data_IF_548765205346
#
_entry.id   IF_548765205346
#
_cell.length_a   1.000
_cell.length_b   1.000
_cell.length_c   1.000
_cell.angle_alpha   90.00
_cell.angle_beta   90.00
_cell.angle_gamma   90.00
#
_symmetry.space_group_name_H-M   'P 1'
#
loop_
_entity.id
_entity.type
_entity.pdbx_description
1 polymer ?
#
# COMPACT_ATOMS: atom_id res chain seq x y z
N UNK A 1 -10.36 5.35 -5.74
CA UNK A 1 -10.05 4.89 -6.82
C UNK A 1 -10.97 4.11 -7.01
N UNK A 2 -11.69 4.69 -8.35
CA UNK A 2 -12.37 3.63 -9.37
C UNK A 2 -11.50 3.26 -10.63
N UNK A 3 -10.65 2.85 -10.37
CA UNK A 3 -9.12 2.29 -11.23
C UNK A 3 -10.39 1.89 -12.87
N UNK A 4 -10.74 3.01 -13.88
CA UNK A 4 -11.27 2.42 -15.10
C UNK A 4 -10.14 1.82 -15.89
N UNK A 5 -10.05 0.21 -16.19
CA UNK A 5 -9.01 -0.13 -16.56
C UNK A 5 -9.53 0.07 -18.36
N UNK A 6 -8.69 0.79 -18.78
CA UNK A 6 -8.72 1.12 -20.35
C UNK A 6 -7.59 0.30 -21.04
N UNK A 7 -7.75 -0.73 -22.08
CA UNK A 7 -7.32 -1.18 -22.34
C UNK A 7 -6.13 -0.36 -23.50
N UNK A 8 -6.46 1.22 -23.78
CA UNK A 8 -5.46 1.77 -24.61
C UNK A 8 -5.55 3.04 -24.04
N UNK A 9 -5.96 3.63 -22.90
CA UNK A 9 -5.37 4.93 -22.18
C UNK A 9 -5.31 4.48 -20.68
N UNK A 10 -4.50 4.73 -20.02
CA UNK A 10 -4.22 4.73 -18.47
C UNK A 10 -4.81 6.16 -17.31
N UNK A 11 -5.59 6.09 -17.05
CA UNK A 11 -6.08 7.18 -16.62
C UNK A 11 -5.31 6.98 -14.91
N UNK A 12 -4.47 8.35 -14.79
CA UNK A 12 -3.32 8.31 -13.42
C UNK A 12 -3.92 9.84 -12.76
N UNK A 13 -3.85 9.88 -11.56
CA UNK A 13 -3.78 10.80 -10.41
C UNK A 13 -3.03 11.72 -10.91
N UNK A 14 -3.09 13.03 -10.67
CA UNK A 14 -2.06 14.33 -10.68
C UNK A 14 -1.19 13.74 -9.43
N UNK A 15 -1.57 13.17 -7.98
CA UNK A 15 -0.87 13.40 -6.90
C UNK A 15 0.10 12.20 -7.42
N UNK A 16 0.49 11.50 -8.80
CA UNK A 16 1.12 10.87 -9.04
C UNK A 16 2.34 11.75 -9.81
N UNK A 17 1.91 12.43 -10.06
CA UNK A 17 2.96 14.04 -11.33
C UNK A 17 3.90 14.35 -9.61
N UNK A 18 3.99 14.39 -8.35
CA UNK A 18 4.74 14.61 -7.68
C UNK A 18 6.00 13.93 -7.13
N UNK A 19 6.66 13.02 -7.34
CA UNK A 19 8.07 12.53 -7.01
C UNK A 19 8.22 11.45 -8.59
N UNK A 20 9.48 10.91 -8.43
CA UNK A 20 9.51 9.94 -9.42
C UNK A 20 9.39 8.84 -9.11
N UNK A 21 9.64 8.26 -7.82
CA UNK A 21 9.65 7.13 -7.27
C UNK A 21 8.02 6.16 -7.85
N UNK A 22 7.43 6.73 -6.80
CA UNK A 22 5.91 6.71 -6.78
C UNK A 22 5.56 6.64 -8.25
N UNK A 23 5.85 7.77 -8.58
CA UNK A 23 4.84 7.68 -10.29
C UNK A 23 5.22 6.18 -11.14
N UNK A 24 6.29 6.23 -11.25
CA UNK A 24 6.69 4.99 -11.95
C UNK A 24 6.30 3.29 -11.52
N UNK A 25 6.14 3.52 -9.82
CA UNK A 25 5.61 2.32 -9.40
C UNK A 25 4.30 1.92 -9.87
N UNK A 26 3.50 3.44 -9.94
CA UNK A 26 2.22 2.65 -9.92
C UNK A 26 2.05 2.91 -11.51
N UNK A 27 2.46 3.62 -12.61
CA UNK A 27 2.71 3.05 -14.34
C UNK A 27 2.97 1.80 -14.13
N UNK A 28 4.03 1.08 -13.38
CA UNK A 28 4.15 -0.10 -13.66
C UNK A 28 2.97 -1.64 -13.02
N UNK A 29 1.94 -0.61 -12.16
CA UNK A 29 1.14 -1.48 -11.56
C UNK A 29 -0.10 -1.42 -12.92
N UNK A 30 -0.14 -0.02 -13.76
CA UNK A 30 -0.68 -0.27 -14.76
C UNK A 30 -0.91 -0.90 -15.92
N UNK A 31 0.22 -0.81 -16.14
CA UNK A 31 0.77 -1.88 -17.09
C UNK A 31 0.99 -2.98 -16.94
N UNK A 32 0.82 -4.01 -15.84
CA UNK A 32 0.70 -4.82 -15.29
C UNK A 32 -0.91 -5.39 -15.89
N UNK A 33 -2.32 -4.34 -15.10
CA UNK A 33 -3.24 -4.61 -15.70
C UNK A 33 -3.39 -4.74 -17.56
N UNK A 34 -2.71 -4.69 -18.05
CA UNK A 34 -2.45 -5.37 -19.49
C UNK A 34 -2.75 -6.86 -19.30
N UNK A 35 -1.82 -7.72 -18.28
CA UNK A 35 -2.35 -9.03 -18.82
C UNK A 35 -3.25 -9.24 -17.78
N UNK A 36 -3.22 -8.64 -16.38
CA UNK A 36 -4.09 -8.98 -15.42
C UNK A 36 -5.70 -8.03 -15.00
N UNK A 37 -6.46 -8.85 -15.10
CA UNK A 37 -7.43 -8.00 -15.60
C UNK A 37 -8.05 -7.16 -16.74
N UNK A 38 -7.35 -6.84 -17.41
CA UNK A 38 -7.77 -6.95 -18.85
C UNK A 38 -7.51 -7.65 -20.15
N UNK A 39 -6.70 -8.70 -20.02
CA UNK A 39 -6.54 -9.41 -20.86
C UNK A 39 -6.87 -11.18 -20.31
N UNK A 40 -6.73 -11.36 -18.92
CA UNK A 40 -6.94 -12.61 -18.14
C UNK A 40 -8.01 -11.90 -17.13
N UNK A 41 -9.26 -11.86 -17.35
CA UNK A 41 -10.04 -11.62 -15.88
C UNK A 41 -10.49 -12.14 -15.08
N UNK A 42 -10.67 -11.71 -14.08
CA UNK A 42 -10.84 -12.80 -12.62
C UNK A 42 -12.72 -13.29 -13.39
N UNK A 43 -13.38 -14.56 -13.43
CA UNK A 43 -14.46 -15.10 -13.22
C UNK A 43 -15.79 -14.89 -11.97
N UNK A 44 -15.27 -15.06 -10.93
CA UNK A 44 -15.71 -14.61 -10.28
C UNK A 44 -15.02 -12.66 -9.47
N UNK A 45 -16.18 -11.64 -9.65
CA UNK A 45 -15.37 -10.71 -9.43
C UNK A 45 -15.23 -10.22 -7.85
N UNK A 46 -15.98 -11.02 -6.81
CA UNK A 46 -15.37 -10.84 -5.79
C UNK A 46 -13.92 -11.39 -5.68
N UNK A 47 -13.27 -12.23 -6.43
CA UNK A 47 -11.89 -12.68 -6.73
C UNK A 47 -11.14 -11.78 -6.86
N UNK A 48 -11.25 -10.36 -7.05
CA UNK A 48 -10.56 -9.38 -7.50
C UNK A 48 -8.98 -9.50 -7.36
N UNK A 49 -8.49 -10.06 -6.43
CA UNK A 49 -7.24 -10.38 -5.89
C UNK A 49 -6.39 -10.74 -7.46
N UNK A 50 -7.08 -11.46 -8.25
CA UNK A 50 -6.55 -12.26 -9.14
C UNK A 50 -6.29 -10.92 -10.29
N UNK A 51 -6.59 -10.17 -10.28
CA UNK A 51 -6.31 -8.55 -11.09
C UNK A 51 -5.48 -8.05 -10.10
N UNK A 52 -5.96 -7.35 -9.05
CA UNK A 52 -5.03 -6.38 -8.19
C UNK A 52 -3.77 -6.96 -7.43
N UNK A 53 -3.91 -8.22 -6.97
CA UNK A 53 -2.59 -8.93 -6.12
C UNK A 53 -1.78 -9.41 -7.41
N UNK A 54 -1.93 -9.67 -8.76
CA UNK A 54 -1.09 -9.89 -9.94
C UNK A 54 -0.55 -8.36 -10.28
N UNK A 55 -1.32 -7.55 -10.44
CA UNK A 55 -0.61 -6.21 -10.94
C UNK A 55 0.49 -5.55 -10.10
N UNK A 56 -0.33 -5.53 -8.31
CA UNK A 56 0.92 -5.35 -7.10
C UNK A 56 2.44 -5.96 -7.14
N UNK A 57 1.75 -7.79 -7.50
CA UNK A 57 3.06 -8.66 -7.79
C UNK A 57 3.89 -7.85 -8.77
N UNK A 58 3.40 -7.96 -9.34
CA UNK A 58 4.14 -7.49 -11.33
C UNK A 58 4.63 -5.93 -11.48
N UNK A 59 3.91 -5.28 -10.40
CA UNK A 59 4.91 -3.84 -10.54
C UNK A 59 5.92 -3.69 -9.95
N UNK A 60 6.47 -4.48 -9.02
CA UNK A 60 7.94 -4.59 -8.48
C UNK A 60 8.79 -5.01 -9.88
N UNK A 61 8.42 -6.48 -10.20
CA UNK A 61 9.59 -6.65 -11.27
C UNK A 61 9.50 -5.60 -12.54
N UNK A 62 8.36 -4.84 -13.35
CA UNK A 62 8.59 -3.86 -13.99
C UNK A 62 9.30 -2.89 -13.23
N UNK A 63 8.70 -2.33 -12.07
CA UNK A 63 9.68 -0.89 -11.73
C UNK A 63 10.95 -1.02 -11.66
N UNK A 64 11.61 -2.69 -10.89
CA UNK A 64 12.72 -3.12 -10.65
C UNK A 64 14.00 -3.26 -12.18
N UNK A 65 12.67 -3.60 -12.75
CA UNK A 65 13.68 -3.82 -14.44
C UNK A 65 14.03 -2.28 -14.72
N UNK A 66 12.96 -2.08 -15.10
CA UNK A 66 13.11 -0.14 -15.69
C UNK A 66 14.06 0.64 -14.72
N UNK A 67 13.96 0.58 -13.58
CA UNK A 67 15.08 1.76 -12.89
C UNK A 67 16.52 1.10 -13.13
N UNK A 68 16.72 0.26 -13.77
CA UNK A 68 18.23 -0.38 -13.89
C UNK A 68 19.18 -0.19 -13.21
N UNK A 69 18.81 -0.25 -11.50
CA UNK A 69 19.28 -0.22 -10.62
C UNK A 69 20.90 -0.62 -9.98
N UNK A 70 21.62 0.84 -10.81
CA UNK A 70 23.24 0.30 -10.32
C UNK A 70 23.36 0.73 -9.54
N UNK A 71 22.92 1.42 -8.25
CA UNK A 71 23.30 1.86 -6.60
C UNK A 71 22.84 0.66 -5.90
N UNK A 72 21.47 -0.24 -5.99
CA UNK A 72 20.96 -1.05 -4.95
C UNK A 72 20.83 -2.05 -5.62
N UNK A 73 21.21 -3.42 -4.65
CA UNK A 73 20.91 -4.45 -4.95
C UNK A 73 19.03 -5.05 -5.12
N UNK A 74 18.35 -5.21 -6.38
CA UNK A 74 16.80 -5.33 -6.74
C UNK A 74 16.41 -6.27 -5.66
N UNK A 75 16.61 -6.96 -4.88
CA UNK A 75 16.58 -7.80 -4.29
C UNK A 75 16.46 -7.56 -2.49
N UNK A 76 17.25 -6.11 -2.14
CA UNK A 76 17.06 -5.67 -0.82
C UNK A 76 15.83 -4.51 -1.30
N UNK A 77 15.61 -3.78 -2.36
CA UNK A 77 14.86 -2.99 -3.02
C UNK A 77 13.32 -3.87 -2.95
N UNK A 78 13.08 -4.58 -3.03
CA UNK A 78 12.14 -6.18 -3.34
C UNK A 78 11.28 -6.22 -1.97
N UNK A 79 12.67 -6.54 -0.85
CA UNK A 79 12.42 -6.81 0.54
C UNK A 79 11.90 -5.89 0.93
N UNK A 80 12.52 -4.61 0.84
CA UNK A 80 12.14 -3.43 1.61
C UNK A 80 10.94 -3.25 1.41
N UNK A 81 10.39 -3.18 0.06
CA UNK A 81 9.32 -2.69 -0.32
C UNK A 81 7.81 -4.07 0.08
N UNK A 82 8.22 -5.21 0.34
CA UNK A 82 7.38 -6.24 1.01
C UNK A 82 7.37 -5.94 2.26
N UNK A 83 8.08 -5.47 2.94
CA UNK A 83 8.25 -5.35 4.37
C UNK A 83 7.36 -4.36 4.90
N UNK A 84 7.26 -3.12 4.06
CA UNK A 84 6.26 -1.96 3.90
C UNK A 84 5.33 -2.38 3.60
N UNK A 85 4.81 -3.24 2.62
CA UNK A 85 3.09 -4.15 2.46
C UNK A 85 2.35 -4.50 3.75
N UNK A 86 4.07 -5.08 4.00
CA UNK A 86 3.46 -6.24 5.27
C UNK A 86 3.13 -5.20 6.45
N UNK A 87 3.56 -4.63 6.65
CA UNK A 87 3.07 -2.85 8.01
C UNK A 87 1.90 -2.52 7.51
N UNK A 88 1.54 -2.06 6.35
CA UNK A 88 0.28 -1.45 5.78
C UNK A 88 -0.54 -2.71 5.56
N UNK A 89 -0.59 -4.10 5.52
CA UNK A 89 -1.62 -5.16 5.44
C UNK A 89 -1.70 -5.27 6.91
N UNK A 90 -1.27 -5.40 7.54
CA UNK A 90 -1.22 -5.37 9.33
C UNK A 90 -2.52 -4.45 10.10
N UNK A 91 -1.86 -3.61 9.75
CA UNK A 91 -2.70 -1.99 9.86
C UNK A 91 -4.09 -1.91 9.45
N UNK A 92 -4.25 -2.56 7.78
CA UNK A 92 -5.19 -2.16 7.23
C UNK A 92 -6.72 -3.63 8.03
N UNK A 93 -6.16 -4.96 7.76
CA UNK A 93 -6.91 -5.59 8.79
C UNK A 93 -6.88 -5.63 10.21
N UNK A 94 -6.37 -4.81 10.97
CA UNK A 94 -6.86 -4.53 12.17
C UNK A 94 -8.02 -3.60 12.49
N UNK A 95 -8.20 -2.34 11.42
CA UNK A 95 -9.10 -1.67 10.95
C UNK A 95 -10.46 -1.81 10.04
N UNK A 96 -9.97 -2.59 9.75
CA UNK A 96 -11.14 -3.30 8.26
C UNK A 96 -12.07 -4.30 9.11
N UNK A 97 -13.47 -4.57 8.22
CA UNK A 97 -14.67 -6.23 9.14
C UNK A 97 -14.06 -6.79 8.24
N UNK A 98 -14.12 -8.09 8.66
CA UNK A 98 -13.87 -9.29 8.70
C UNK A 98 -14.31 -9.81 7.27
N UNK A 99 -14.84 -9.66 6.60
CA UNK A 99 -15.65 -10.03 5.49
C UNK A 99 -15.23 -9.45 4.47
N UNK A 100 -14.75 -7.91 4.69
CA UNK A 100 -14.13 -7.73 3.65
C UNK A 100 -12.25 -8.14 3.68
N UNK A 101 -12.32 -8.76 4.58
CA UNK A 101 -10.60 -9.25 4.64
C UNK A 101 -10.81 -10.23 3.92
N UNK A 102 -11.32 -11.15 3.22
CA UNK A 102 -11.57 -12.30 2.47
C UNK A 102 -11.58 -12.66 0.64
N UNK A 103 -10.33 -12.80 0.65
CA UNK A 103 -10.28 -13.11 -1.00
C UNK A 103 -11.04 -14.08 -1.92
N UNK A 104 -11.54 -14.51 -1.13
CA UNK A 104 -12.82 -15.78 -1.96
C UNK A 104 -13.45 -15.72 -1.23
N UNK A 105 -15.01 -14.85 -0.87
CA UNK A 105 -15.67 -14.69 -0.28
C UNK A 105 -17.13 -15.56 -0.86
N UNK A 106 -17.34 -16.01 -2.33
CA UNK A 106 -18.13 -16.89 -2.77
C UNK A 106 -17.98 -18.28 -2.16
N UNK A 107 -16.61 -18.49 -2.18
CA UNK A 107 -16.38 -19.85 -2.18
C UNK A 107 -16.83 -20.74 -2.96
N UNK A 108 -16.17 -20.43 -4.35
CA UNK A 108 -16.96 -20.83 -5.95
C UNK A 108 -18.09 -21.04 -6.30
N UNK A 109 -19.21 -20.63 -4.95
CA UNK A 109 -20.61 -20.50 -5.40
C UNK A 109 -20.93 -19.37 -6.69
N UNK A 110 -20.61 -19.16 -8.30
CA UNK A 110 -20.89 -18.39 -9.03
C UNK A 110 -22.27 -18.76 -9.32
N UNK A 111 -23.25 -17.95 -9.31
CA UNK A 111 -24.70 -18.27 -10.05
C UNK A 111 -24.51 -17.33 -11.17
N UNK A 112 -24.48 -18.41 -11.68
CA UNK A 112 -24.42 -18.31 -13.44
C UNK A 112 -26.03 -18.10 -14.53
N UNK A 113 -26.38 -17.04 -14.65
CA UNK A 113 -27.60 -16.84 -15.49
C UNK A 113 -27.65 -16.68 -16.92
N UNK A 114 -28.35 -16.96 -17.86
CA UNK A 114 -27.96 -16.63 -18.98
C UNK A 114 -28.81 -15.08 -19.27
N UNK A 115 -28.30 -14.03 -19.49
CA UNK A 115 -28.65 -12.91 -19.86
C UNK A 115 -28.62 -12.77 -20.98
N UNK A 116 -29.54 -11.95 -22.22
CA UNK A 116 -29.31 -11.82 -23.08
C UNK A 116 -28.41 -12.80 -24.00
N UNK A 117 -28.50 -14.23 -24.09
CA UNK A 117 -28.12 -15.25 -24.62
C UNK A 117 -26.64 -15.62 -24.47
N UNK A 118 -26.12 -15.08 -23.02
CA UNK A 118 -24.70 -14.89 -22.68
C UNK A 118 -24.68 -15.69 -21.71
N UNK A 119 -23.73 -16.61 -21.07
CA UNK A 119 -23.47 -16.79 -19.70
C UNK A 119 -23.22 -15.83 -18.82
N UNK A 120 -23.67 -15.36 -18.05
CA UNK A 120 -23.72 -14.04 -17.31
C UNK A 120 -23.26 -14.23 -15.66
N UNK A 121 -22.44 -14.35 -15.15
CA UNK A 121 -22.20 -14.75 -13.42
C UNK A 121 -22.76 -13.10 -13.03
N UNK A 122 -23.82 -13.44 -12.08
CA UNK A 122 -25.13 -11.90 -11.85
C UNK A 122 -24.17 -12.37 -9.94
N UNK A 123 -23.44 -11.34 -9.63
CA UNK A 123 -22.82 -11.16 -8.66
C UNK A 123 -24.62 -10.15 -7.57
N UNK A 124 -25.46 -11.05 -6.72
CA UNK A 124 -26.07 -10.56 -5.68
C UNK A 124 -25.49 -9.11 -4.79
N UNK A 125 -25.29 -7.86 -4.64
CA UNK A 125 -24.72 -7.12 -4.22
C UNK A 125 -23.45 -7.02 -4.49
N UNK A 126 -22.62 -6.61 -5.82
CA UNK A 126 -21.69 -7.42 -5.94
C UNK A 126 -20.75 -6.37 -6.09
N UNK A 127 -20.36 -5.13 -4.81
CA UNK A 127 -19.73 -4.17 -4.33
C UNK A 127 -20.26 -3.60 -3.14
N UNK A 128 -19.45 -4.15 -1.97
CA UNK A 128 -19.73 -3.42 -0.95
C UNK A 128 -19.08 -1.76 -0.79
N UNK A 129 -19.73 -0.49 -0.60
CA UNK A 129 -19.34 0.18 -1.04
C UNK A 129 -18.16 0.55 -0.27
N UNK A 130 -17.97 0.39 0.99
CA UNK A 130 -16.46 0.50 2.00
C UNK A 130 -15.51 -0.55 1.24
N UNK A 131 -15.43 -1.39 0.31
CA UNK A 131 -14.57 -2.22 -0.19
C UNK A 131 -13.55 -1.09 -0.52
N UNK A 132 -14.11 -0.05 -1.74
CA UNK A 132 -13.50 1.16 -2.23
C UNK A 132 -11.67 1.95 -1.75
N UNK A 133 -12.37 1.52 -0.11
CA UNK A 133 -11.70 2.34 1.26
C UNK A 133 -9.89 1.21 1.49
N UNK A 134 -10.03 -0.15 0.86
CA UNK A 134 -9.31 -1.27 1.06
C UNK A 134 -8.40 -1.66 0.60
N UNK A 135 -7.06 -2.00 0.83
CA UNK A 135 -5.92 -2.45 -0.09
C UNK A 135 -5.89 -3.76 0.37
N UNK A 136 -7.03 -4.49 1.52
CA UNK A 136 -6.98 -6.32 1.49
C UNK A 136 -6.41 -7.28 -0.08
N UNK A 137 -6.95 -6.67 -0.77
CA UNK A 137 -7.36 -7.96 -1.88
C UNK A 137 -5.77 -7.23 -2.54
N UNK A 138 -5.47 -6.64 -2.77
CA UNK A 138 -4.18 -6.09 -3.10
C UNK A 138 -3.22 -6.09 -2.94
N UNK A 139 -2.87 -6.24 -1.67
CA UNK A 139 -1.53 -6.51 -0.40
C UNK A 139 -1.37 -8.05 -0.40
N UNK A 140 -2.83 -8.54 0.36
CA UNK A 140 -3.03 -10.31 0.79
C UNK A 140 -2.72 -10.75 -0.73
N UNK A 141 -3.35 -10.52 -1.87
CA UNK A 141 -3.32 -11.29 -2.79
C UNK A 141 -1.69 -11.24 -3.43
N UNK A 142 -0.99 -10.01 -3.64
CA UNK A 142 0.22 -9.93 -3.22
C UNK A 142 1.23 -10.76 -3.05
N UNK A 143 1.06 -10.99 -1.20
CA UNK A 143 1.66 -11.97 -0.69
C UNK A 143 1.57 -13.43 -1.13
N UNK A 144 -0.07 -13.23 -1.56
CA UNK A 144 0.14 -15.05 -1.81
C UNK A 144 0.88 -15.99 -3.31
N UNK A 145 0.93 -14.64 -3.87
CA UNK A 145 1.95 -14.59 -5.27
C UNK A 145 3.12 -14.45 -5.23
N UNK A 146 3.63 -13.72 -3.75
CA UNK A 146 4.94 -14.09 -3.28
C UNK A 146 5.57 -14.94 -2.66
N UNK A 147 4.93 -15.81 -2.22
CA UNK A 147 4.68 -16.58 -1.18
C UNK A 147 4.82 -17.95 -2.19
N UNK A 148 4.02 -18.30 -3.30
CA UNK A 148 4.09 -19.00 -5.03
C UNK A 148 5.59 -18.96 -5.24
N UNK A 149 5.97 -17.64 -5.82
CA UNK A 149 7.05 -17.22 -6.21
C UNK A 149 8.12 -17.85 -5.34
N UNK A 150 8.02 -17.65 -3.85
CA UNK A 150 9.33 -17.80 -3.04
C UNK A 150 9.62 -19.41 -2.93
N UNK A 151 8.52 -20.15 -2.77
CA UNK A 151 8.25 -21.48 -3.26
C UNK A 151 9.25 -21.79 -4.16
N UNK A 152 8.54 -21.44 -5.28
CA UNK A 152 9.01 -21.82 -6.31
C UNK A 152 10.73 -22.05 -7.07
N UNK A 153 10.30 -20.36 -6.54
CA UNK A 153 12.05 -19.61 -7.19
C UNK A 153 11.57 -18.77 -7.87
N UNK A 154 12.20 -17.41 -8.03
CA UNK A 154 11.13 -16.76 -9.39
C UNK A 154 11.35 -16.28 -10.59
N UNK A 155 12.87 -16.98 -10.99
CA UNK A 155 12.65 -17.66 -12.56
C UNK A 155 11.63 -18.91 -12.85
N UNK A 156 11.47 -19.58 -11.97
CA UNK A 156 10.63 -20.84 -12.55
C UNK A 156 9.02 -20.05 -12.20
N UNK A 157 8.61 -19.25 -11.09
CA UNK A 157 7.42 -18.54 -11.55
C UNK A 157 6.84 -17.89 -12.01
N UNK A 158 8.05 -17.03 -12.84
CA UNK A 158 7.75 -15.77 -13.86
C UNK A 158 8.18 -16.54 -15.54
N UNK A 159 8.82 -17.85 -15.31
CA UNK A 159 8.15 -19.23 -16.38
C UNK A 159 6.52 -19.42 -16.34
N UNK A 160 6.35 -20.02 -15.56
CA UNK A 160 4.60 -20.20 -15.03
C UNK A 160 3.50 -19.21 -15.52
N UNK A 161 4.12 -18.26 -14.77
CA UNK A 161 3.15 -16.76 -15.24
C UNK A 161 2.82 -16.80 -17.14
N UNK A 162 4.12 -16.61 -17.61
CA UNK A 162 4.26 -16.82 -19.16
C UNK A 162 3.09 -17.95 -19.42
N UNK A 163 3.52 -19.06 -19.23
CA UNK A 163 2.66 -20.25 -19.62
C UNK A 163 0.83 -20.15 -19.32
N UNK A 164 0.66 -19.48 -18.21
CA UNK A 164 -0.71 -19.32 -17.78
C UNK A 164 -1.37 -17.69 -18.16
N UNK A 165 0.05 -17.18 -18.91
CA UNK A 165 -0.97 -16.07 -19.88
C UNK A 165 -1.20 -16.82 -21.07
N UNK A 166 -0.54 -17.58 -22.04
CA UNK A 166 -0.78 -17.93 -22.95
C UNK A 166 -1.95 -19.00 -22.67
N UNK A 167 -2.50 -19.77 -21.95
CA UNK A 167 -3.22 -20.82 -21.52
C UNK A 167 -4.78 -19.58 -21.56
N UNK A 168 -4.69 -18.72 -21.16
CA UNK A 168 -5.70 -18.00 -20.12
C UNK A 168 -6.18 -16.34 -21.45
N UNK A 169 -5.27 -16.21 -22.04
CA UNK A 169 -5.65 -15.01 -22.93
C UNK A 169 -6.29 -15.09 -23.27
N UNK A 170 -7.73 -14.05 -22.85
CA UNK A 170 -8.71 -13.56 -23.61
C UNK A 170 -10.14 -14.44 -22.78
N UNK A 171 -9.70 -14.92 -21.28
CA UNK A 171 -10.85 -15.62 -20.72
C UNK A 171 -10.80 -15.55 -19.35
N UNK A 172 -12.20 -15.80 -18.90
CA UNK A 172 -11.65 -15.04 -17.86
C UNK A 172 -11.80 -16.70 -16.67
N UNK A 173 -11.51 -16.51 -15.84
CA UNK A 173 -10.58 -17.40 -14.56
C UNK A 173 -11.51 -17.46 -13.18
N UNK A 174 -10.91 -18.73 -12.63
CA UNK A 174 -11.31 -18.85 -11.48
C UNK A 174 -9.94 -19.03 -10.78
N UNK A 175 -9.81 -18.85 -9.39
CA UNK A 175 -8.57 -18.91 -8.33
C UNK A 175 -8.90 -20.61 -8.45
N UNK A 176 -9.33 -21.40 -8.84
CA UNK A 176 -9.26 -22.85 -8.62
C UNK A 176 -8.22 -23.52 -9.78
N UNK A 177 -9.12 -22.42 -11.20
CA UNK A 177 -7.95 -22.86 -12.38
C UNK A 177 -6.17 -22.11 -12.29
N UNK A 178 -6.17 -21.36 -12.02
CA UNK A 178 -4.88 -21.10 -11.34
C UNK A 178 -4.01 -21.90 -10.73
N UNK A 179 -4.41 -21.70 -9.62
CA UNK A 179 -3.69 -22.97 -8.69
C UNK A 179 -3.73 -24.15 -9.00
N UNK A 180 -4.73 -24.94 -9.72
CA UNK A 180 -4.39 -26.19 -10.28
C UNK A 180 -3.43 -26.02 -11.19
N UNK A 181 -3.60 -24.95 -12.46
CA UNK A 181 -2.16 -24.84 -13.43
C UNK A 181 -0.93 -24.77 -12.36
N UNK A 182 -1.01 -24.00 -11.61
CA UNK A 182 0.17 -23.98 -10.63
C UNK A 182 0.99 -25.25 -10.02
N UNK A 183 -0.20 -26.13 -9.23
CA UNK A 183 -0.04 -27.05 -8.59
C UNK A 183 0.49 -28.92 -9.82
N UNK A 184 -0.19 -28.89 -11.01
CA UNK A 184 0.08 -29.25 -12.17
C UNK A 184 1.91 -29.19 -12.92
N UNK A 185 1.79 -27.38 -12.62
CA UNK A 185 3.17 -27.48 -12.89
C UNK A 185 4.32 -27.52 -11.75
N UNK A 186 4.02 -27.35 -10.73
CA UNK A 186 4.95 -27.95 -9.94
C UNK A 186 4.24 -29.02 -8.83
N UNK A 187 4.09 -30.43 -9.20
CA UNK A 187 3.92 -31.35 -8.52
C UNK A 187 4.67 -31.38 -6.96
N UNK A 188 6.06 -31.36 -7.37
CA UNK A 188 6.40 -31.31 -5.61
C UNK A 188 6.48 -30.71 -4.81
N UNK A 189 5.29 -29.30 -4.97
CA UNK A 189 5.13 -28.14 -4.04
C UNK A 189 3.70 -29.22 -2.86
N UNK A 190 3.05 -30.07 -3.47
CA UNK A 190 2.33 -30.87 -3.03
C UNK A 190 2.41 -31.49 -1.39
N UNK A 191 3.66 -31.56 -1.57
CA UNK A 191 4.06 -32.55 -0.01
C UNK A 191 4.44 -31.11 0.67
N UNK A 192 4.47 -30.02 0.76
CA UNK A 192 4.68 -28.73 1.36
C UNK A 192 3.58 -27.78 1.47
N UNK A 193 2.82 -27.61 0.52
CA UNK A 193 1.59 -26.88 0.54
C UNK A 193 0.57 -27.83 -0.43
N UNK A 194 -0.80 -27.46 0.24
CA UNK A 194 -1.72 -27.87 -0.77
C UNK A 194 -3.03 -26.85 -0.91
N UNK A 195 -3.82 -27.07 -2.22
CA UNK A 195 -4.71 -26.59 -1.83
C UNK A 195 -5.72 -26.03 -1.06
N UNK A 196 -6.25 -27.14 -0.44
CA UNK A 196 -7.24 -26.80 1.13
C UNK A 196 -6.38 -25.87 1.98
N UNK A 197 -4.82 -26.02 2.12
CA UNK A 197 -4.52 -25.38 2.95
C UNK A 197 -4.04 -23.67 2.52
N UNK A 198 -3.97 -23.34 0.93
CA UNK A 198 -4.07 -22.37 0.59
C UNK A 198 -5.85 -21.47 0.54
N UNK A 199 -6.83 -22.09 0.62
CA UNK A 199 -8.01 -21.79 0.76
C UNK A 199 -8.55 -21.53 2.10
N UNK A 200 -7.98 -22.34 3.09
CA UNK A 200 -8.23 -22.14 4.37
C UNK A 200 -6.91 -20.56 5.16
N UNK A 201 -5.85 -20.85 4.87
CA UNK A 201 -5.08 -19.64 4.98
C UNK A 201 -5.49 -18.64 4.51
N UNK A 202 -5.11 -18.24 3.29
CA UNK A 202 -5.67 -17.07 2.18
C UNK A 202 -6.59 -16.72 1.95
N UNK A 203 -7.61 -17.60 1.15
CA UNK A 203 -8.38 -16.76 0.25
C UNK A 203 -9.86 -17.02 0.94
N UNK A 204 -10.28 -18.04 2.09
CA UNK A 204 -11.64 -17.91 2.84
C UNK A 204 -11.69 -17.49 4.41
N UNK A 205 -10.48 -17.60 4.94
CA UNK A 205 -10.31 -16.76 5.99
C UNK A 205 -10.16 -15.21 6.23
N UNK A 206 -11.05 -14.26 7.78
CA UNK A 206 -10.47 -13.07 7.52
C UNK A 206 -8.57 -13.26 8.24
N UNK A 207 -7.98 -12.12 8.34
CA UNK A 207 -6.90 -11.98 9.36
C UNK A 207 -5.13 -11.98 7.99
N UNK A 208 -4.41 -12.32 8.31
CA UNK A 208 -2.92 -12.29 7.87
C UNK A 208 -2.75 -13.61 8.19
N UNK A 209 -2.16 -14.62 7.04
CA UNK A 209 -1.17 -16.02 7.22
C UNK A 209 -0.41 -15.81 7.82
N UNK A 210 0.25 -16.67 8.86
CA UNK A 210 1.18 -16.47 10.02
C UNK A 210 2.79 -16.43 8.79
N UNK A 211 3.09 -16.85 7.41
CA UNK A 211 3.76 -16.54 6.52
C UNK A 211 4.16 -15.26 6.11
N UNK A 212 3.25 -14.24 6.04
CA UNK A 212 2.99 -13.06 6.13
C UNK A 212 4.14 -12.40 7.35
N UNK A 213 3.11 -12.21 8.69
CA UNK A 213 3.67 -12.03 9.61
C UNK A 213 5.16 -12.32 9.90
N UNK A 214 5.93 -13.56 9.68
CA UNK A 214 7.22 -13.75 9.31
C UNK A 214 7.87 -13.09 8.71
N UNK A 215 7.53 -12.50 7.59
CA UNK A 215 8.42 -11.89 6.66
C UNK A 215 9.37 -10.70 7.21
N UNK A 216 10.29 -10.97 6.99
CA UNK A 216 11.70 -9.84 7.26
C UNK A 216 12.36 -9.34 6.17
N UNK A 217 13.02 -8.37 5.41
CA UNK A 217 13.86 -8.47 5.01
C UNK A 217 15.30 -9.07 5.72
N UNK A 218 16.37 -9.48 4.38
CA UNK A 218 17.35 -9.75 4.94
C UNK A 218 18.07 -9.48 5.77
N UNK A 219 19.00 -10.12 6.69
CA UNK A 219 19.89 -9.33 7.71
C UNK A 219 20.63 -8.68 7.12
N UNK A 220 21.07 -9.11 5.60
CA UNK A 220 22.07 -8.40 4.83
C UNK A 220 21.60 -8.04 3.74
N UNK A 221 20.26 -6.74 3.92
CA UNK A 221 19.75 -6.28 3.18
C UNK A 221 20.43 -4.62 3.59
N UNK A 222 21.06 -3.98 2.54
CA UNK A 222 21.84 -2.41 3.05
C UNK A 222 20.72 -1.60 3.05
N UNK A 223 19.79 -1.70 2.34
CA UNK A 223 19.04 -0.39 2.25
C UNK A 223 18.20 -0.36 3.79
N UNK A 224 17.70 -1.68 4.09
CA UNK A 224 17.29 -1.41 5.48
C UNK A 224 18.09 -1.39 6.98
N UNK A 225 18.99 -1.80 6.74
CA UNK A 225 20.22 -1.93 7.30
C UNK A 225 20.37 -0.37 7.69
N UNK A 226 20.26 0.52 6.83
CA UNK A 226 20.79 2.02 6.71
C UNK A 226 19.72 2.83 6.91
N UNK A 227 18.08 2.54 7.40
CA UNK A 227 17.39 3.22 7.41
C UNK A 227 16.98 2.79 9.06
N UNK A 228 17.13 1.59 9.72
CA UNK A 228 17.17 1.15 10.72
C UNK A 228 17.98 1.84 11.67
N UNK A 229 19.43 2.03 11.02
CA UNK A 229 20.34 2.79 11.80
C UNK A 229 20.19 4.41 12.17
N UNK A 230 19.66 4.89 10.41
CA UNK A 230 19.03 6.41 10.75
C UNK A 230 17.96 6.27 11.53
N UNK A 231 17.14 5.59 11.69
CA UNK A 231 15.68 5.61 12.87
C UNK A 231 16.42 5.41 14.18
N UNK A 232 17.06 4.86 14.54
CA UNK A 232 17.92 4.88 16.00
C UNK A 232 18.79 5.84 16.48
N UNK A 233 19.40 6.44 15.13
CA UNK A 233 20.21 7.70 15.43
C UNK A 233 18.95 8.99 15.86
N UNK A 234 17.96 8.91 15.02
CA UNK A 234 16.64 9.91 15.12
C UNK A 234 16.09 9.69 16.94
N UNK A 235 15.90 8.48 16.82
CA UNK A 235 15.06 8.38 18.31
C UNK A 235 15.99 8.53 19.41
N UNK A 236 17.11 8.44 19.34
CA UNK A 236 18.22 8.55 20.64
C UNK A 236 18.61 10.24 20.46
N UNK A 237 18.84 10.61 19.70
CA UNK A 237 18.63 12.28 19.78
C UNK A 237 17.52 13.16 19.93
N UNK A 238 16.08 12.17 19.60
CA UNK A 238 14.94 12.99 20.26
C UNK A 238 15.11 12.64 21.97
N UNK A 239 15.58 11.53 22.14
CA UNK A 239 15.03 11.06 23.71
C UNK A 239 16.45 12.17 24.49
N UNK A 240 17.69 11.83 23.77
CA UNK A 240 18.26 13.13 24.56
C UNK A 240 17.90 15.02 24.55
N UNK A 241 16.69 15.21 23.48
CA UNK A 241 16.15 16.59 23.63
C UNK A 241 15.25 16.10 24.64
N UNK A 242 14.18 15.40 25.08
CA UNK A 242 13.23 15.20 25.56
C UNK A 242 13.57 15.09 26.83
N UNK A 243 15.06 14.96 27.50
CA UNK A 243 15.60 14.39 28.59
C UNK A 243 16.47 15.72 29.03
N UNK A 244 16.20 16.87 28.67
CA UNK A 244 16.23 18.09 29.19
C UNK A 244 18.01 18.00 30.01
N UNK A 245 19.10 17.43 29.25
CA UNK A 245 20.17 16.75 30.20
C UNK A 245 21.22 17.30 29.12
N UNK A 246 21.39 18.56 28.72
CA UNK A 246 22.41 19.50 28.80
C UNK A 246 22.25 20.72 28.56
N UNK A 247 23.10 21.56 29.21
CA UNK A 247 23.38 22.95 28.65
C UNK A 247 23.41 23.58 27.47
N UNK A 248 22.80 24.02 26.77
CA UNK A 248 23.47 24.68 25.10
C UNK A 248 24.79 23.69 24.80
N UNK A 249 24.57 22.84 24.23
CA UNK A 249 25.42 21.80 23.10
C UNK A 249 24.63 21.93 22.08
N UNK A 250 25.06 23.05 20.73
CA UNK A 250 24.47 22.76 19.90
C UNK A 250 25.18 21.50 19.13
N UNK A 251 24.04 20.18 19.32
CA UNK A 251 23.95 19.12 18.95
C UNK A 251 24.04 19.72 17.10
N UNK A 252 25.47 19.23 16.86
CA UNK A 252 25.70 19.14 15.32
C UNK A 252 24.30 17.98 14.68
N UNK A 253 23.90 18.66 14.22
CA UNK A 253 23.30 17.49 12.86
C UNK A 253 24.17 17.28 11.83
N UNK A 254 25.20 17.41 12.30
CA UNK A 254 26.46 16.67 11.24
C UNK A 254 26.90 15.49 10.51
N UNK A 255 26.05 14.80 11.79
CA UNK A 255 26.06 13.20 11.45
C UNK A 255 25.08 12.77 10.66
N UNK A 256 23.96 13.52 10.43
CA UNK A 256 22.79 13.32 9.59
C UNK A 256 23.09 13.35 7.69
N UNK A 257 24.56 13.34 7.27
CA UNK A 257 24.81 13.62 6.03
C UNK A 257 24.57 12.58 5.44
N UNK A 258 24.24 11.28 5.99
CA UNK A 258 23.74 10.20 5.18
C UNK A 258 21.87 10.44 4.66
N UNK A 259 21.34 11.58 4.89
CA UNK A 259 19.57 11.84 4.82
C UNK A 259 19.61 12.04 2.99
N UNK A 260 20.97 12.74 2.63
CA UNK A 260 20.45 12.90 1.39
C UNK A 260 20.64 11.82 -0.10
N UNK A 261 20.78 10.51 0.74
CA UNK A 261 20.43 9.10 -0.24
C UNK A 261 19.79 8.24 0.18
N UNK A 262 18.67 8.39 0.73
CA UNK A 262 17.81 7.68 1.20
C UNK A 262 16.74 7.64 0.06
N UNK A 263 16.26 6.38 -0.04
CA UNK A 263 15.17 6.22 -1.04
C UNK A 263 13.38 6.57 -0.85
N UNK A 264 12.76 6.79 -1.30
CA UNK A 264 11.53 7.21 -0.91
C UNK A 264 10.85 6.02 -0.28
N UNK A 265 11.37 4.72 -0.29
CA UNK A 265 10.85 3.59 0.41
C UNK A 265 11.40 3.70 1.70
N UNK A 266 12.63 3.48 1.86
CA UNK A 266 13.32 3.97 2.82
C UNK A 266 13.01 5.38 3.87
N UNK A 267 13.17 6.63 3.32
CA UNK A 267 12.04 7.84 3.89
C UNK A 267 10.52 7.30 4.39
N UNK A 268 10.08 6.72 3.75
CA UNK A 268 8.50 6.19 4.33
C UNK A 268 9.05 5.21 5.75
N UNK A 269 9.59 4.18 5.81
CA UNK A 269 10.05 3.53 6.50
C UNK A 269 10.73 4.11 7.86
N UNK A 270 11.56 4.87 7.90
CA UNK A 270 11.87 6.25 8.88
C UNK A 270 10.60 6.58 9.57
N UNK A 271 10.00 7.15 8.87
CA UNK A 271 8.29 8.41 9.20
C UNK A 271 7.95 7.31 9.89
N UNK A 272 7.61 5.88 9.06
CA UNK A 272 6.46 4.95 9.89
C UNK A 272 7.21 4.36 11.13
N UNK A 273 8.84 4.07 11.52
CA UNK A 273 9.32 4.14 12.75
C UNK A 273 9.06 4.91 13.69
N UNK A 274 9.10 6.30 13.10
CA UNK A 274 9.34 7.56 13.98
C UNK A 274 7.51 7.62 14.34
N UNK A 275 7.23 7.55 14.15
CA UNK A 275 5.38 7.65 14.00
C UNK A 275 4.89 6.39 15.34
N UNK A 276 5.83 5.49 15.28
CA UNK A 276 5.74 4.29 16.20
C UNK A 276 6.24 5.10 17.63
N UNK A 277 6.88 6.56 17.63
CA UNK A 277 7.72 7.16 19.24
C UNK A 277 6.11 7.87 20.10
N UNK A 278 6.16 7.57 21.00
CA UNK A 278 5.16 8.25 22.25
C UNK A 278 4.96 9.53 21.80
N UNK A 279 6.31 10.44 21.68
CA UNK A 279 6.42 11.71 21.91
C UNK A 279 8.16 12.11 20.94
N UNK A 280 7.76 12.73 20.06
CA UNK A 280 9.06 14.00 18.67
C UNK A 280 8.85 14.95 19.94
N UNK A 281 10.10 15.67 19.33
CA UNK A 281 10.29 16.69 20.08
C UNK A 281 10.08 18.05 18.63
N UNK A 282 9.19 19.06 19.10
CA UNK A 282 9.00 19.98 17.98
C UNK A 282 10.37 20.44 17.18
N UNK A 283 11.94 20.56 17.70
CA UNK A 283 12.94 20.24 17.45
C UNK A 283 13.30 19.75 16.28
N UNK A 284 12.84 17.88 16.59
CA UNK A 284 13.14 17.15 15.29
C UNK A 284 12.17 17.08 14.17
N UNK A 285 11.24 17.56 14.72
CA UNK A 285 10.33 17.63 13.31
C UNK A 285 10.76 18.99 12.53
N UNK A 286 11.37 19.87 13.22
CA UNK A 286 11.73 21.03 11.90
C UNK A 286 13.09 20.66 11.64
N UNK A 287 13.85 19.63 11.86
CA UNK A 287 15.39 19.49 11.48
C UNK A 287 14.54 18.45 9.80
N UNK A 288 13.54 17.78 10.06
CA UNK A 288 13.27 16.64 9.21
C UNK A 288 12.88 17.08 8.35
N UNK A 289 11.99 18.27 8.40
CA UNK A 289 11.24 19.20 7.40
C UNK A 289 12.63 20.11 6.79
N UNK A 290 13.54 20.50 7.40
CA UNK A 290 14.70 21.12 6.64
C UNK A 290 15.40 20.21 5.87
N UNK A 291 15.71 19.23 6.57
CA UNK A 291 16.32 18.06 5.60
C UNK A 291 16.35 17.49 4.49
N UNK A 292 14.79 16.60 4.65
CA UNK A 292 13.89 15.63 3.45
C UNK A 292 13.19 16.79 2.72
N UNK A 293 13.16 17.83 2.84
CA UNK A 293 12.13 19.51 2.64
C UNK A 293 10.85 18.57 1.73
N UNK A 294 10.21 18.11 2.28
CA UNK A 294 8.91 17.35 2.33
C UNK A 294 7.83 17.65 1.03
N UNK A 295 7.93 18.97 0.87
CA UNK A 295 7.17 19.45 -0.22
C UNK A 295 7.83 19.18 -1.87
N UNK A 296 9.27 18.26 -1.67
CA UNK A 296 9.86 18.14 -3.59
C UNK A 296 9.75 16.92 -3.40
N UNK A 297 8.57 16.07 -2.17
CA UNK A 297 9.12 14.63 -2.28
C UNK A 297 7.75 13.82 -2.67
N UNK A 298 7.69 12.35 -3.10
CA UNK A 298 6.54 11.52 -3.13
C UNK A 298 5.48 11.77 -2.77
N UNK A 299 4.44 11.76 -3.22
CA UNK A 299 3.47 12.13 -2.12
C UNK A 299 3.03 11.33 -1.30
N UNK A 300 3.17 9.90 -1.52
CA UNK A 300 2.85 9.35 0.08
C UNK A 300 4.05 9.20 1.03
N UNK A 301 5.24 10.00 0.67
CA UNK A 301 6.38 9.99 1.72
C UNK A 301 5.49 11.14 2.74
N UNK A 302 5.46 12.61 1.76
CA UNK A 302 4.38 13.69 2.17
C UNK A 302 3.31 12.86 2.94
N UNK A 303 2.47 12.38 2.65
CA UNK A 303 1.04 11.63 3.03
C UNK A 303 2.16 11.29 4.45
N UNK A 304 3.39 10.34 4.88
CA UNK A 304 3.60 9.97 6.37
C UNK A 304 4.01 10.98 6.64
N UNK A 305 4.69 12.10 6.20
CA UNK A 305 5.26 13.17 6.88
C UNK A 305 4.22 13.85 7.26
N UNK A 306 2.91 14.35 6.87
CA UNK A 306 1.88 14.39 7.22
C UNK A 306 1.02 13.81 8.39
N UNK A 307 1.26 12.74 8.77
CA UNK A 307 0.82 11.83 9.60
C UNK A 307 1.45 12.41 11.11
N UNK A 308 2.96 12.25 11.02
CA UNK A 308 3.80 12.80 12.07
C UNK A 308 3.15 13.95 12.40
N UNK A 309 2.96 15.19 11.43
CA UNK A 309 2.28 16.74 11.85
C UNK A 309 0.98 16.62 12.60
N UNK A 310 0.49 15.63 12.08
CA UNK A 310 -1.34 15.71 13.11
C UNK A 310 -0.93 15.05 14.03
N UNK A 311 -0.16 13.97 13.88
CA UNK A 311 0.08 13.29 15.92
C UNK A 311 0.68 14.00 16.67
N UNK A 312 2.01 14.91 16.17
CA UNK A 312 2.67 15.38 17.16
C UNK A 312 2.39 17.04 17.11
N UNK A 313 1.12 17.31 16.72
CA UNK A 313 0.39 18.68 16.60
C UNK A 313 1.59 19.93 15.88
N UNK A 314 2.25 19.77 15.08
CA UNK A 314 3.33 20.51 14.49
C UNK A 314 2.89 21.90 13.72
N UNK A 315 2.29 22.47 14.68
CA UNK A 315 1.50 23.69 13.16
C UNK A 315 2.03 24.40 12.33
N UNK A 316 3.64 23.97 12.58
CA UNK A 316 4.00 25.30 11.55
C UNK A 316 4.46 24.47 10.38
N UNK A 317 3.56 23.32 10.06
CA UNK A 317 3.38 22.53 8.67
C UNK A 317 2.49 22.63 8.45
N UNK A 318 0.94 23.40 9.07
CA UNK A 318 -0.28 23.22 8.85
C UNK A 318 -0.63 23.88 7.64
N UNK A 319 -0.05 24.90 7.17
CA UNK A 319 -0.23 25.57 5.57
C UNK A 319 0.26 24.42 5.05
N UNK A 320 1.13 23.65 4.47
CA UNK A 320 1.70 22.55 3.50
C UNK A 320 0.11 21.91 3.83
N UNK A 321 -0.09 21.49 4.94
CA UNK A 321 -0.84 20.13 5.29
C UNK A 321 -2.16 20.67 4.96
N UNK A 322 -2.76 21.80 4.54
CA UNK A 322 -3.97 22.20 4.23
C UNK A 322 -4.06 22.39 2.40
N UNK A 323 -2.32 22.83 1.88
CA UNK A 323 -2.08 22.91 1.06
C UNK A 323 -2.43 20.94 0.15
N UNK A 324 -1.68 20.07 0.86
CA UNK A 324 -1.10 18.34 0.49
C UNK A 324 -2.96 17.83 0.56
N UNK A 325 -4.05 18.53 1.60
CA UNK A 325 -5.46 17.64 1.02
C UNK A 325 -5.92 18.86 0.14
N UNK A 326 -5.67 19.55 -0.10
CA UNK A 326 -6.21 20.39 -1.71
C UNK A 326 -5.85 19.71 -3.21
N UNK A 327 -4.51 19.56 -2.98
CA UNK A 327 -3.89 18.99 -4.44
C UNK A 327 -3.85 17.49 -4.44
N UNK A 328 -3.90 16.97 -3.55
CA UNK A 328 -3.83 15.61 -3.05
C UNK A 328 -4.75 14.81 -2.70
N UNK A 329 -6.10 14.77 -3.35
CA UNK A 329 -7.54 14.31 -2.74
C UNK A 329 -7.34 12.95 -2.67
N UNK A 330 -6.89 12.28 -3.22
CA UNK A 330 -6.92 10.82 -3.25
C UNK A 330 -5.98 9.95 -2.19
N UNK A 331 -4.82 10.88 -1.43
CA UNK A 331 -4.14 10.19 -0.53
C UNK A 331 -4.60 11.22 0.69
N UNK A 332 -5.31 12.39 0.31
CA UNK A 332 -5.94 12.97 1.82
C UNK A 332 -7.14 12.37 2.52
N UNK A 333 -7.92 11.96 1.86
CA UNK A 333 -8.92 11.34 2.53
C UNK A 333 -8.80 9.91 3.54
N UNK A 334 -7.39 9.60 3.52
CA UNK A 334 -7.31 8.92 4.87
C UNK A 334 -6.82 10.10 6.05
N UNK A 335 -6.10 11.09 5.97
CA UNK A 335 -5.64 12.64 6.68
C UNK A 335 -6.92 13.09 7.05
N UNK A 336 -7.70 13.12 6.77
CA UNK A 336 -9.58 13.62 7.35
C UNK A 336 -9.54 12.78 8.54
N UNK A 337 -9.55 11.41 8.33
CA UNK A 337 -9.72 10.99 9.88
C UNK A 337 -8.78 10.70 10.73
N UNK A 338 -7.42 10.85 10.46
CA UNK A 338 -6.90 11.04 11.27
C UNK A 338 -6.85 13.07 11.87
N UNK A 339 -7.36 14.17 11.09
CA UNK A 339 -7.76 15.51 11.55
C UNK A 339 -9.13 15.13 12.25
N UNK A 340 -9.84 14.61 12.40
CA UNK A 340 -10.91 14.43 12.65
C UNK A 340 -11.42 14.36 14.36
N UNK A 341 -10.31 12.97 14.17
CA UNK A 341 -10.31 12.40 15.50
C UNK A 341 -9.22 12.74 16.23
N UNK A 342 -8.30 13.70 16.19
CA UNK A 342 -7.02 14.14 16.71
C UNK A 342 -7.61 14.46 17.63
N UNK A 343 -8.89 15.37 18.47
CA UNK A 343 -9.61 15.73 19.58
C UNK A 343 -9.04 16.73 19.64
N UNK A 344 -8.19 17.87 18.42
CA UNK A 344 -7.57 19.01 18.56
C UNK A 344 -8.42 20.01 17.77
N UNK A 345 -9.20 20.95 18.45
CA UNK A 345 -9.98 21.99 17.88
C UNK A 345 -9.20 22.95 16.32
N UNK A 346 -8.12 22.74 16.09
CA UNK A 346 -7.16 23.88 15.27
C UNK A 346 -7.07 22.46 14.01
N UNK A 347 -7.25 21.26 14.42
CA UNK A 347 -6.85 20.31 13.15
C UNK A 347 -8.25 19.72 12.83
N UNK A 348 -9.58 19.63 13.39
CA UNK A 348 -10.41 19.80 12.99
C UNK A 348 -11.08 21.05 12.34
N UNK A 349 -11.14 21.80 12.88
CA UNK A 349 -11.22 23.30 12.39
C UNK A 349 -10.40 23.29 10.38
N UNK A 350 -9.62 22.68 10.36
CA UNK A 350 -8.59 22.31 9.09
C UNK A 350 -9.12 21.62 8.20
N UNK A 351 -9.65 20.22 8.55
CA UNK A 351 -10.46 19.87 8.13
C UNK A 351 -11.60 20.10 7.56
N UNK A 352 -12.51 20.60 8.54
CA UNK A 352 -14.04 21.27 7.65
C UNK A 352 -13.76 22.42 7.06
N UNK A 353 -12.56 23.05 7.24
CA UNK A 353 -12.10 24.47 6.20
C UNK A 353 -11.79 23.49 4.63
N UNK A 354 -11.29 22.66 4.63
CA UNK A 354 -10.38 22.01 3.11
C UNK A 354 -11.66 21.17 3.02
N UNK A 355 -12.32 20.51 3.48
CA UNK A 355 -13.84 19.75 3.05
C UNK A 355 -14.71 20.63 2.17
N UNK A 356 -15.18 21.82 2.97
CA UNK A 356 -15.89 22.56 2.69
C UNK A 356 -15.45 23.19 1.58
N UNK A 357 -14.83 23.64 0.92
CA UNK A 357 -13.99 24.11 0.14
C UNK A 357 -13.58 23.34 -1.54
N UNK A 358 -13.82 22.13 -0.83
CA UNK A 358 -13.40 20.78 -1.99
C UNK A 358 -14.57 19.78 -2.11
N UNK A 359 -16.01 19.74 -1.25
CA UNK A 359 -16.60 19.34 -1.40
C UNK A 359 -17.33 18.74 -2.42
N UNK A 360 -17.64 20.04 -2.92
CA UNK A 360 -18.23 20.42 -4.86
C UNK A 360 -17.47 19.56 -5.78
N UNK A 361 -16.15 19.15 -5.65
CA UNK A 361 -14.93 18.92 -6.77
C UNK A 361 -14.87 17.39 -6.72
N UNK A 362 -15.06 16.83 -5.02
CA UNK A 362 -14.95 15.78 -4.71
C UNK A 362 -16.03 14.20 -5.34
N UNK A 363 -15.15 13.47 -5.72
CA UNK A 363 -16.10 11.99 -6.02
C UNK A 363 -16.90 11.80 -5.27
N UNK A 364 -18.49 11.14 -5.13
CA UNK A 364 -19.16 10.96 -4.81
C UNK A 364 -18.86 9.97 -3.87
N UNK A 365 -18.00 8.93 -3.50
CA UNK A 365 -17.73 8.03 -2.61
C UNK A 365 -16.85 8.93 -1.29
N UNK A 366 -15.83 9.70 -2.06
CA UNK A 366 -14.94 10.30 -0.75
C UNK A 366 -15.58 11.57 0.03
N UNK A 367 -17.07 11.67 -0.63
CA UNK A 367 -17.34 12.42 0.18
C UNK A 367 -18.35 11.84 1.28
N UNK A 368 -18.90 10.58 0.49
CA UNK A 368 -20.01 10.03 2.08
C UNK A 368 -18.84 9.65 2.80
N UNK A 369 -17.81 9.19 2.95
CA UNK A 369 -16.98 9.05 3.86
C UNK A 369 -16.35 10.02 4.59
N UNK A 370 -16.34 10.61 4.56
CA UNK A 370 -15.73 11.94 5.10
C UNK A 370 -16.91 13.03 6.04
N UNK A 371 -17.92 12.57 5.25
CA UNK A 371 -19.15 12.60 6.03
C UNK A 371 -19.75 11.90 7.13
N UNK A 372 -19.53 10.72 7.10
CA UNK A 372 -19.51 9.85 7.96
C UNK A 372 -18.82 9.57 9.21
N UNK A 373 -17.40 10.07 8.60
CA UNK A 373 -16.06 10.19 9.77
C UNK A 373 -16.39 11.38 10.59
N UNK A 374 -17.29 12.72 9.81
CA UNK A 374 -18.09 13.89 10.75
C UNK A 374 -18.65 13.65 11.74
N UNK A 375 -20.11 12.87 11.32
CA UNK A 375 -21.04 12.08 11.93
C UNK A 375 -20.38 11.45 13.16
N UNK A 376 -19.55 10.25 13.13
CA UNK A 376 -18.78 9.72 13.73
C UNK A 376 -18.00 10.20 15.14
N UNK A 377 -17.76 11.19 14.78
CA UNK A 377 -17.14 12.09 15.84
C UNK A 377 -17.54 13.08 16.51
N UNK A 378 -19.12 13.08 16.18
CA UNK A 378 -20.43 13.96 16.98
C UNK A 378 -20.94 13.20 18.26
N UNK A 379 -20.22 11.79 18.09
CA UNK A 379 -21.10 10.60 19.10
C UNK A 379 -19.69 10.60 20.07
#
# INVERSE_FOLDING_TARGET
>A
MTEELSPNVIFLSQSLLVGYSSMCSRVAHEIAHGWFGLLIGALDWTEEWLSEGFATFMEDYFHTSAKNMQNCSKRDYVELKAFLRKKNLLHEIENTAAELQILRPSQGKIIKEIIDGVDAAILKNGQNPMKGFTQVHYIKGYFLLKYLSDTVGTENFMQFLRAYIKKFKGQLVTCQEFLSMFFDTFPEVQKILTLEKIYENWLHNPGVPVEVKEIKPSPENELFKKVISETENWVKINSCILKKRQKRRKFSFDCVSFVNNLTAEQTMLLLENLLSEEKISTQILRHLKELFKFEETDAEVQHRWFELVVKYKYRPAYAALKDFLTNHLALGVYLYGELIFSGDKVQKAIAEECYASLRAEMEPNYICTIDQMFLDSAL
#
